data_IF_127234634954
#
_entry.id   IF_127234634954
#
_cell.length_a   1.000
_cell.length_b   1.000
_cell.length_c   1.000
_cell.angle_alpha   90.00
_cell.angle_beta   90.00
_cell.angle_gamma   90.00
#
_symmetry.space_group_name_H-M   'P 1'
#
loop_
_entity.id
_entity.type
_entity.pdbx_description
1 polymer ?
#
# COMPACT_ATOMS: atom_id res chain seq x y z
N UNK A 1 12.06 0.65 27.97
CA UNK A 1 12.93 0.35 26.71
C UNK A 1 13.73 -0.26 26.46
N UNK A 2 13.58 -1.45 25.31
CA UNK A 2 14.74 -2.46 24.79
C UNK A 2 15.87 -2.20 24.18
N UNK A 3 16.71 -1.53 24.40
CA UNK A 3 17.96 -1.02 23.70
C UNK A 3 18.64 -2.05 22.32
N UNK A 4 18.48 -1.54 21.50
CA UNK A 4 18.17 -2.62 20.44
C UNK A 4 20.22 -2.97 20.07
N UNK A 5 20.86 -2.12 20.30
CA UNK A 5 22.47 -2.18 20.28
C UNK A 5 22.57 -3.48 21.40
N UNK A 6 22.08 -3.24 22.40
CA UNK A 6 23.08 -3.98 23.86
C UNK A 6 22.15 -5.33 24.33
N UNK A 7 20.58 -5.41 23.94
CA UNK A 7 20.10 -6.01 24.08
C UNK A 7 19.17 -5.95 25.53
N UNK A 8 20.01 -4.93 26.47
CA UNK A 8 19.59 -4.34 27.94
C UNK A 8 17.77 -4.05 27.73
N UNK A 9 17.47 -4.23 29.01
CA UNK A 9 16.03 -3.44 28.94
C UNK A 9 16.37 -2.12 29.66
N UNK A 10 16.39 -0.88 29.38
CA UNK A 10 16.53 0.60 30.19
C UNK A 10 15.20 1.16 30.77
N UNK A 11 15.09 1.59 31.89
CA UNK A 11 14.21 2.30 32.61
C UNK A 11 14.21 3.54 31.76
N UNK A 12 13.66 4.18 31.20
CA UNK A 12 13.33 5.74 30.87
C UNK A 12 12.21 6.45 31.76
N UNK A 13 12.62 7.40 32.45
CA UNK A 13 11.71 8.16 33.48
C UNK A 13 11.11 9.01 31.88
N UNK A 14 9.94 9.41 31.69
CA UNK A 14 8.85 10.29 31.04
C UNK A 14 7.31 10.53 31.39
N UNK A 15 7.26 11.34 30.95
CA UNK A 15 6.07 12.69 31.41
C UNK A 15 5.14 12.24 30.19
N UNK A 16 4.99 12.09 28.97
CA UNK A 16 4.32 11.32 28.28
C UNK A 16 5.04 10.95 26.75
N UNK A 17 3.92 9.58 26.54
CA UNK A 17 4.53 8.53 25.68
C UNK A 17 3.29 8.77 24.72
N UNK A 18 4.30 8.68 23.25
CA UNK A 18 3.52 8.45 22.08
C UNK A 18 3.87 7.09 21.31
N UNK A 19 3.05 6.66 21.21
CA UNK A 19 3.30 5.41 20.04
C UNK A 19 3.40 5.72 18.81
N UNK A 20 3.55 5.57 17.55
CA UNK A 20 3.38 5.70 16.07
C UNK A 20 3.87 5.33 15.30
N UNK A 21 3.74 3.73 15.65
CA UNK A 21 4.56 2.23 15.23
C UNK A 21 3.64 1.29 15.41
N UNK A 22 3.88 0.21 14.57
CA UNK A 22 2.78 -1.70 14.99
C UNK A 22 2.02 -1.42 14.57
N UNK A 23 1.88 -1.55 13.21
CA UNK A 23 0.80 -1.49 12.24
C UNK A 23 0.95 -3.48 12.56
N UNK A 24 -0.42 -3.82 12.52
CA UNK A 24 -0.81 -5.41 12.24
C UNK A 24 -2.10 -5.60 11.73
N UNK A 25 -1.70 -6.97 11.41
CA UNK A 25 -3.53 -7.28 10.81
C UNK A 25 -4.32 -7.61 12.23
N UNK A 26 -5.86 -7.17 11.50
CA UNK A 26 -6.97 -6.95 12.37
C UNK A 26 -7.64 -8.46 12.53
N UNK A 27 -7.91 -8.60 13.41
CA UNK A 27 -7.65 -10.38 13.96
C UNK A 27 -9.34 -10.56 13.08
N UNK A 28 -10.68 -9.61 12.41
CA UNK A 28 -11.45 -10.10 11.51
C UNK A 28 -10.51 -10.62 10.17
N UNK A 29 -9.37 -10.07 9.61
CA UNK A 29 -8.86 -10.15 8.00
C UNK A 29 -7.77 -11.76 8.22
N UNK A 30 -7.48 -11.86 9.76
CA UNK A 30 -6.38 -13.17 10.54
C UNK A 30 -7.19 -14.21 10.05
N UNK A 31 -8.60 -14.22 10.72
CA UNK A 31 -9.65 -15.37 10.62
C UNK A 31 -10.09 -15.23 9.50
N UNK A 32 -10.22 -14.75 8.53
CA UNK A 32 -10.66 -14.98 7.20
C UNK A 32 -9.33 -15.67 6.74
N UNK A 33 -7.90 -15.30 6.73
CA UNK A 33 -6.47 -15.67 6.42
C UNK A 33 -6.63 -17.13 6.65
N UNK A 34 -6.93 -17.47 7.97
CA UNK A 34 -6.68 -19.05 8.32
C UNK A 34 -7.82 -20.05 7.64
N UNK A 35 -9.51 -19.68 7.29
CA UNK A 35 -10.13 -19.76 6.37
C UNK A 35 -9.62 -20.03 4.99
N UNK A 36 -9.10 -19.08 4.17
CA UNK A 36 -8.49 -19.16 2.62
C UNK A 36 -7.05 -19.70 2.54
N UNK A 37 -6.52 -20.53 3.92
CA UNK A 37 -5.35 -20.65 3.97
C UNK A 37 -4.16 -19.98 3.48
N UNK A 38 -4.14 -18.59 3.70
CA UNK A 38 -2.90 -17.75 4.39
C UNK A 38 -2.38 -17.59 5.69
N UNK A 39 -3.18 -18.23 6.32
CA UNK A 39 -3.05 -18.25 7.73
C UNK A 39 -1.06 -18.51 8.57
N UNK A 40 -0.41 -18.68 7.14
CA UNK A 40 0.75 -18.62 7.75
C UNK A 40 1.68 -16.81 6.89
N UNK A 41 0.86 -16.28 6.38
CA UNK A 41 1.13 -14.93 6.34
C UNK A 41 0.99 -13.84 7.40
N UNK A 42 1.74 -12.83 7.29
CA UNK A 42 1.34 -11.67 8.43
C UNK A 42 0.45 -10.79 7.67
N UNK A 43 0.19 -10.55 6.59
CA UNK A 43 -0.99 -9.60 5.87
C UNK A 43 -1.70 -10.76 4.45
N UNK A 44 -3.25 -10.17 4.24
CA UNK A 44 -3.74 -10.54 3.28
C UNK A 44 -2.75 -10.51 2.06
N UNK A 45 -2.66 -11.54 0.98
CA UNK A 45 -2.44 -11.32 -0.31
C UNK A 45 -2.90 -11.72 -1.66
N UNK A 46 -3.02 -10.68 -2.36
CA UNK A 46 -3.28 -10.12 -3.48
C UNK A 46 -2.90 -10.48 -4.66
N UNK A 47 -3.28 -10.56 -6.06
CA UNK A 47 -2.61 -10.87 -6.99
C UNK A 47 -2.08 -9.10 -7.52
N UNK A 48 -1.64 -9.50 -9.02
CA UNK A 48 -1.60 -8.11 -9.80
C UNK A 48 -2.74 -7.31 -9.84
N UNK A 49 -3.86 -7.13 -9.61
CA UNK A 49 -5.46 -7.37 -9.89
C UNK A 49 -6.19 -6.87 -8.88
N UNK A 50 -5.61 -7.14 -7.78
CA UNK A 50 -5.84 -6.69 -6.09
C UNK A 50 -6.67 -7.51 -6.04
N UNK A 51 -7.07 -9.02 -6.24
CA UNK A 51 -7.60 -10.33 -6.30
C UNK A 51 -7.29 -10.83 -4.98
N UNK A 52 -7.56 -11.21 -3.84
CA UNK A 52 -7.69 -12.12 -3.01
C UNK A 52 -7.28 -13.40 -3.54
N UNK A 53 -5.46 -13.69 -3.13
CA UNK A 53 -5.53 -15.15 -3.82
C UNK A 53 -5.92 -16.38 -2.92
N UNK A 54 -6.67 -17.18 -3.95
CA UNK A 54 -7.24 -17.78 -3.71
C UNK A 54 -9.01 -18.06 -3.60
N UNK A 55 -9.37 -16.48 -3.97
CA UNK A 55 -10.50 -16.28 -3.53
C UNK A 55 -10.89 -15.13 -4.82
N UNK A 56 -11.14 -15.58 -6.22
CA UNK A 56 -11.19 -14.64 -7.31
C UNK A 56 -12.07 -13.31 -7.35
N UNK A 57 -13.56 -13.93 -6.60
CA UNK A 57 -14.58 -12.82 -6.39
C UNK A 57 -14.68 -11.69 -5.25
N UNK A 58 -13.33 -11.95 -4.48
CA UNK A 58 -12.87 -11.10 -3.51
C UNK A 58 -11.80 -10.09 -3.63
N UNK A 59 -11.79 -9.26 -3.65
CA UNK A 59 -10.71 -7.84 -3.81
C UNK A 59 -10.48 -7.18 -2.47
N UNK A 60 -9.23 -6.99 -1.89
CA UNK A 60 -8.67 -6.09 -1.18
C UNK A 60 -7.69 -5.00 -1.49
N UNK A 61 -7.94 -3.90 -0.95
CA UNK A 61 -6.93 -2.79 -1.04
C UNK A 61 -6.44 -1.79 0.35
N UNK A 62 -5.09 -1.35 0.01
CA UNK A 62 -4.82 -0.94 1.10
C UNK A 62 -4.36 -1.48 2.02
N UNK A 63 -3.71 -1.16 3.54
CA UNK A 63 -3.37 -1.46 4.25
C UNK A 63 -3.47 -3.07 4.98
N UNK A 64 -4.43 -3.51 4.66
CA UNK A 64 -4.86 -5.05 4.99
C UNK A 64 -4.19 -5.93 3.58
N UNK A 65 -3.73 -5.27 2.84
CA UNK A 65 -3.38 -6.62 2.08
C UNK A 65 -1.60 -6.42 1.66
N UNK A 66 -1.05 -7.16 0.72
CA UNK A 66 0.42 -6.77 0.40
C UNK A 66 0.19 -7.19 -1.34
N UNK A 67 0.28 -6.18 -2.47
CA UNK A 67 0.44 -7.27 -3.48
C UNK A 67 1.78 -7.77 -3.48
N UNK A 68 1.88 -8.77 -4.29
CA UNK A 68 3.10 -9.16 -4.65
C UNK A 68 3.75 -8.49 -5.42
N UNK A 69 3.77 -7.28 -6.20
CA UNK A 69 4.46 -6.14 -6.52
C UNK A 69 4.50 -5.55 -5.34
N UNK A 70 6.35 -5.66 -4.62
CA UNK A 70 6.40 -4.37 -3.97
C UNK A 70 5.84 -3.69 -2.96
N UNK A 71 5.87 -3.94 -1.78
CA UNK A 71 5.01 -2.82 -0.86
C UNK A 71 4.45 -1.42 -1.35
N UNK A 72 3.57 -1.43 -1.96
CA UNK A 72 2.84 -0.47 -2.78
C UNK A 72 1.72 -0.06 -1.58
N UNK A 73 1.99 1.30 -0.43
CA UNK A 73 1.20 1.50 0.28
C UNK A 73 0.19 2.30 0.08
N UNK A 74 -0.42 3.05 -1.23
CA UNK A 74 -1.37 3.98 -1.81
C UNK A 74 -2.43 3.67 -2.27
N UNK A 75 -3.71 3.26 -1.04
CA UNK A 75 -4.94 3.02 -0.68
C UNK A 75 -5.64 3.68 -1.87
N UNK A 76 -5.24 5.47 -2.12
CA UNK A 76 -5.97 6.08 -3.40
C UNK A 76 -6.38 5.30 -4.70
N UNK A 77 -4.68 4.89 -5.46
CA UNK A 77 -4.19 4.77 -6.59
C UNK A 77 -5.13 3.41 -6.98
N UNK A 78 -4.63 2.35 -5.66
CA UNK A 78 -5.83 1.09 -5.71
C UNK A 78 -7.30 1.21 -6.09
N UNK A 79 -7.94 2.10 -4.99
CA UNK A 79 -9.10 2.36 -5.32
C UNK A 79 -9.73 3.13 -6.66
N UNK A 80 -9.02 4.04 -6.77
CA UNK A 80 -9.11 4.35 -8.53
C UNK A 80 -9.40 3.51 -9.43
N UNK A 81 -8.33 2.30 -9.45
CA UNK A 81 -7.76 1.52 -10.27
C UNK A 81 -9.07 0.50 -10.08
N UNK A 82 -9.28 0.18 -9.38
CA UNK A 82 -10.69 -1.19 -8.54
C UNK A 82 -11.74 -0.40 -9.39
N UNK A 83 -12.38 0.82 -9.12
CA UNK A 83 -13.35 1.29 -9.46
C UNK A 83 -13.36 1.56 -11.15
N UNK A 84 -12.68 1.85 -11.27
CA UNK A 84 -12.61 2.14 -13.08
C UNK A 84 -12.18 0.79 -14.26
N UNK A 85 -11.75 -0.39 -13.09
CA UNK A 85 -12.13 -1.72 -13.60
C UNK A 85 -13.91 -1.86 -13.45
N UNK A 86 -14.04 -1.86 -12.60
CA UNK A 86 -15.56 -2.29 -12.46
C UNK A 86 -16.46 -1.33 -13.08
N UNK A 87 -16.52 0.03 -13.27
CA UNK A 87 -16.92 0.63 -14.09
C UNK A 87 -16.86 0.34 -15.65
N UNK A 88 -16.22 -0.49 -16.25
CA UNK A 88 -15.85 -1.11 -17.26
C UNK A 88 -16.24 -2.64 -17.60
N UNK A 89 -16.60 -3.36 -16.13
CA UNK A 89 -16.97 -4.61 -16.41
C UNK A 89 -17.33 -5.09 -17.72
N UNK A 90 -18.52 -5.26 -17.97
CA UNK A 90 -19.10 -5.64 -19.00
C UNK A 90 -18.39 -5.52 -20.32
N UNK A 91 -18.31 -4.51 -20.79
CA UNK A 91 -17.04 -4.33 -21.68
C UNK A 91 -16.04 -5.36 -21.79
N UNK A 92 -15.17 -5.45 -20.73
CA UNK A 92 -14.10 -5.80 -20.77
C UNK A 92 -14.42 -7.25 -20.46
N UNK A 93 -15.48 -7.79 -20.26
CA UNK A 93 -15.60 -9.18 -20.04
C UNK A 93 -15.72 -9.49 -22.12
N UNK A 94 -16.24 -8.90 -22.88
CA UNK A 94 -16.44 -8.98 -24.31
C UNK A 94 -15.48 -8.64 -24.96
N UNK A 95 -14.71 -7.60 -24.73
CA UNK A 95 -13.56 -7.22 -25.20
C UNK A 95 -12.28 -7.32 -24.27
N UNK A 96 -11.61 -8.47 -23.73
CA UNK A 96 -10.31 -8.22 -22.75
C UNK A 96 -9.77 -7.76 -23.27
N UNK A 97 -9.10 -6.99 -22.30
CA UNK A 97 -7.65 -5.70 -21.92
C UNK A 97 -6.66 -6.20 -21.66
N UNK A 98 -6.21 -7.55 -21.08
CA UNK A 98 -5.42 -7.89 -20.06
C UNK A 98 -4.63 -8.70 -20.91
N UNK A 99 -3.58 -9.15 -20.26
CA UNK A 99 -2.54 -10.37 -20.64
C UNK A 99 -3.74 -11.66 -21.18
N UNK A 100 -2.98 -12.56 -21.78
CA UNK A 100 -3.25 -13.74 -22.13
C UNK A 100 -2.95 -14.43 -20.78
N UNK A 101 -3.91 -15.20 -20.36
CA UNK A 101 -3.73 -16.04 -19.23
C UNK A 101 -3.21 -17.61 -19.92
N UNK A 102 -1.81 -17.83 -19.05
CA UNK A 102 -1.22 -18.74 -19.18
C UNK A 102 -2.09 -20.30 -18.98
N UNK A 103 -1.53 -21.21 -19.76
CA UNK A 103 -2.80 -22.22 -19.75
C UNK A 103 -4.10 -22.74 -20.37
N UNK A 104 -4.29 -21.81 -20.29
CA UNK A 104 -6.36 -21.37 -21.26
C UNK A 104 -6.16 -20.28 -21.76
N UNK A 105 -7.49 -20.91 -23.17
CA UNK A 105 -7.81 -19.68 -23.86
C UNK A 105 -8.74 -18.89 -23.26
N UNK A 106 -7.92 -17.37 -23.26
CA UNK A 106 -8.55 -16.27 -22.64
C UNK A 106 -7.38 -15.22 -22.61
N UNK A 107 -8.14 -14.05 -22.32
CA UNK A 107 -6.96 -12.91 -21.36
C UNK A 107 -7.65 -12.31 -19.98
N UNK A 108 -7.07 -11.93 -19.49
CA UNK A 108 -7.67 -11.23 -18.05
C UNK A 108 -8.57 -10.03 -18.84
N UNK A 109 -9.74 -9.96 -18.36
CA UNK A 109 -10.64 -8.31 -18.54
C UNK A 109 -9.69 -7.52 -18.65
N UNK A 110 -9.16 -6.88 -17.40
CA UNK A 110 -8.46 -5.55 -16.98
C UNK A 110 -6.53 -5.73 -17.23
N UNK A 111 -5.75 -4.89 -17.26
CA UNK A 111 -4.66 -4.76 -17.32
C UNK A 111 -4.17 -4.84 -16.54
N UNK A 112 -3.00 -4.97 -15.43
CA UNK A 112 -2.83 -5.46 -14.28
C UNK A 112 -2.54 -3.51 -13.36
N UNK A 113 -2.73 -3.59 -12.29
CA UNK A 113 -2.61 -2.57 -11.53
C UNK A 113 -0.67 -2.27 -11.54
N UNK A 114 -0.35 -1.22 -11.96
CA UNK A 114 0.66 -0.40 -11.89
C UNK A 114 0.98 0.81 -10.49
N UNK A 115 1.54 0.66 -9.62
CA UNK A 115 2.00 1.98 -9.15
C UNK A 115 2.90 3.06 -9.51
N UNK A 116 2.37 3.75 -9.45
CA UNK A 116 2.82 5.23 -9.66
C UNK A 116 3.64 6.01 -8.32
N UNK A 117 4.97 5.54 -8.02
CA UNK A 117 5.31 6.73 -7.46
C UNK A 117 5.02 8.22 -7.78
N UNK A 118 4.41 8.77 -6.98
CA UNK A 118 4.26 10.49 -7.27
C UNK A 118 5.31 11.53 -6.28
N UNK A 119 6.24 10.78 -5.30
CA UNK A 119 6.48 11.39 -4.29
C UNK A 119 6.47 11.32 -2.96
N UNK A 120 7.35 11.10 -1.67
CA UNK A 120 7.37 11.41 -0.87
C UNK A 120 7.49 12.80 -0.09
N UNK A 121 6.74 13.10 1.70
CA UNK A 121 7.20 14.38 1.91
C UNK A 121 7.86 13.90 3.06
N UNK A 122 8.12 14.57 4.32
CA UNK A 122 8.62 14.06 5.69
C UNK A 122 8.61 15.55 6.07
N UNK A 123 8.00 16.33 7.26
CA UNK A 123 7.88 17.32 7.88
C UNK A 123 9.44 17.39 8.81
N UNK A 124 10.15 17.69 8.71
CA UNK A 124 11.65 18.17 9.98
C UNK A 124 11.65 18.43 11.30
N UNK A 125 10.59 19.17 10.82
CA UNK A 125 9.92 20.67 12.51
C UNK A 125 11.30 21.81 11.69
N UNK A 126 10.64 22.78 12.58
CA UNK A 126 11.80 23.99 12.50
C UNK A 126 11.67 24.68 11.05
N UNK A 127 10.38 25.19 10.76
CA UNK A 127 10.11 24.96 9.08
C UNK A 127 10.86 24.71 8.22
N UNK A 128 10.94 23.06 8.11
CA UNK A 128 11.29 22.36 6.92
C UNK A 128 10.99 21.54 6.69
N UNK A 129 10.75 21.16 5.34
CA UNK A 129 10.92 19.74 5.03
C UNK A 129 11.53 19.22 3.94
N UNK A 130 11.42 18.18 3.62
CA UNK A 130 12.43 17.16 2.77
C UNK A 130 11.04 16.50 2.06
N UNK A 131 11.71 16.14 0.86
CA UNK A 131 11.05 15.87 -0.33
C UNK A 131 11.77 15.04 -0.84
N UNK A 132 11.13 13.87 -1.65
CA UNK A 132 11.86 12.65 -2.80
C UNK A 132 10.59 12.86 -3.75
N UNK A 133 11.03 13.40 -4.84
CA UNK A 133 9.92 13.57 -6.06
C UNK A 133 10.40 12.46 -7.37
N UNK A 134 9.54 11.92 -7.95
CA UNK A 134 9.87 11.04 -9.43
C UNK A 134 11.11 11.49 -9.77
N UNK A 135 11.79 9.99 -10.54
CA UNK A 135 13.47 10.64 -11.11
C UNK A 135 14.39 10.90 -9.97
N UNK A 136 14.60 10.37 -8.59
CA UNK A 136 15.26 10.52 -7.87
C UNK A 136 15.60 11.87 -7.37
N UNK A 137 15.13 13.03 -7.56
CA UNK A 137 15.33 14.68 -7.39
C UNK A 137 14.61 14.64 -5.25
N UNK A 138 16.17 14.68 -4.85
CA UNK A 138 15.79 15.57 -3.59
C UNK A 138 15.69 16.63 -3.62
N UNK A 139 15.11 16.80 -2.48
CA UNK A 139 14.65 18.37 -2.01
C UNK A 139 14.66 18.90 -0.41
N UNK A 140 15.25 19.57 0.42
CA UNK A 140 14.95 20.12 1.39
C UNK A 140 14.82 21.32 1.87
N UNK A 141 14.09 22.11 2.40
CA UNK A 141 14.41 23.01 3.32
C UNK A 141 13.21 23.48 3.29
N UNK A 142 12.74 25.48 2.94
CA UNK A 142 11.61 26.18 3.26
C UNK A 142 11.05 26.04 2.55
N UNK A 143 11.81 26.16 1.18
CA UNK A 143 11.05 26.07 -0.29
C UNK A 143 10.21 25.25 -0.58
N UNK A 144 10.63 23.81 0.30
CA UNK A 144 10.02 22.65 0.29
C UNK A 144 9.04 22.43 1.19
N UNK A 145 8.98 22.71 2.13
CA UNK A 145 8.12 23.14 3.08
C UNK A 145 6.97 23.92 2.33
N UNK A 146 7.03 25.06 1.85
CA UNK A 146 6.24 25.80 0.96
C UNK A 146 5.18 24.80 0.18
N UNK A 147 6.01 23.80 -0.75
CA UNK A 147 5.57 23.26 -2.04
C UNK A 147 4.28 21.79 -1.15
N UNK A 148 5.03 21.85 0.31
CA UNK A 148 4.18 20.84 1.30
C UNK A 148 3.09 21.07 1.25
N UNK A 149 2.96 21.93 2.07
CA UNK A 149 1.53 23.30 2.47
C UNK A 149 0.85 23.25 0.77
N UNK A 150 1.55 23.96 -0.39
CA UNK A 150 0.28 23.40 -1.24
C UNK A 150 -0.30 21.87 -1.53
N UNK A 151 0.40 21.49 -1.32
CA UNK A 151 -0.12 20.03 -1.68
C UNK A 151 -1.18 19.53 -0.67
N UNK A 152 -0.99 19.46 0.51
CA UNK A 152 -1.90 18.95 1.86
C UNK A 152 -2.27 19.92 2.28
N UNK A 153 -2.70 21.25 2.37
CA UNK A 153 -3.19 22.36 2.78
C UNK A 153 -4.37 22.61 1.95
N UNK A 154 -5.43 21.86 1.44
CA UNK A 154 -5.89 21.88 0.28
C UNK A 154 -7.07 21.52 1.18
#
# INVERSE_FOLDING_TARGET
MKVKSTGEYVVVPHGMVVWSTGVGTRPFVRDFMEEIGQGKRWVLATDEWLRVKGCPDVYAIGDCTTVDQRKIMVAAQQGSYLAGCFNRWEKCNTNPEGPRVFGCDGRHAFRPFTYRHLGKFAPLGGSKAAAELPGDWVSMGRSTQWLWYSVYAR
#
